data_IF_081116444302
#
_entry.id   IF_081116444302
#
_cell.length_a   1.000
_cell.length_b   1.000
_cell.length_c   1.000
_cell.angle_alpha   90.00
_cell.angle_beta   90.00
_cell.angle_gamma   90.00
#
_symmetry.space_group_name_H-M   'P 1'
#
loop_
_entity.id
_entity.type
_entity.pdbx_description
1 polymer ?
#
# COMPACT_ATOMS: atom_id res chain seq x y z
N UNK A 1 51.19 -59.03 -12.30
CA UNK A 1 51.11 -57.77 -12.31
C UNK A 1 49.90 -57.18 -11.44
N UNK A 2 50.68 -56.20 -11.15
CA UNK A 2 49.54 -55.73 -9.59
C UNK A 2 49.98 -54.21 -9.45
N UNK A 3 48.40 -53.70 -10.07
CA UNK A 3 48.29 -52.30 -9.79
C UNK A 3 47.76 -51.55 -8.60
N UNK A 4 49.18 -50.83 -8.26
CA UNK A 4 48.86 -50.24 -6.58
C UNK A 4 48.03 -49.01 -6.81
N UNK A 5 46.76 -48.77 -5.91
CA UNK A 5 45.89 -48.10 -5.61
C UNK A 5 46.82 -47.37 -4.69
N UNK A 6 46.69 -45.81 -5.39
CA UNK A 6 47.52 -44.92 -4.44
C UNK A 6 46.06 -43.90 -3.07
N UNK A 7 45.88 -43.98 -2.54
CA UNK A 7 44.68 -43.47 -1.69
C UNK A 7 44.93 -41.50 -1.62
N UNK A 8 44.48 -41.25 -2.54
CA UNK A 8 43.95 -39.77 -1.69
C UNK A 8 43.74 -39.34 0.00
N UNK A 9 45.07 -38.92 0.43
CA UNK A 9 44.40 -38.10 1.67
C UNK A 9 43.82 -37.19 1.66
N UNK A 10 42.61 -37.15 2.78
CA UNK A 10 41.65 -36.53 3.08
C UNK A 10 41.92 -35.03 3.86
N UNK A 11 41.27 -33.71 3.13
CA UNK A 11 41.85 -32.53 3.94
C UNK A 11 41.45 -32.23 5.17
N UNK A 12 42.08 -32.27 6.25
CA UNK A 12 42.19 -31.61 7.74
C UNK A 12 40.70 -30.46 7.87
N UNK A 13 39.77 -31.29 8.36
CA UNK A 13 38.08 -30.58 8.59
C UNK A 13 38.52 -29.73 9.89
N UNK A 14 39.48 -29.53 10.62
CA UNK A 14 39.56 -28.96 12.09
C UNK A 14 40.32 -27.45 11.37
N UNK A 15 41.24 -27.18 10.66
CA UNK A 15 41.34 -25.76 10.37
C UNK A 15 40.08 -25.02 9.34
N UNK A 16 39.13 -25.38 8.80
CA UNK A 16 38.28 -24.79 8.48
C UNK A 16 37.33 -23.98 9.15
N UNK A 17 37.16 -24.48 10.57
CA UNK A 17 36.05 -24.12 11.93
C UNK A 17 36.49 -22.84 12.52
N UNK A 18 37.50 -22.94 11.59
CA UNK A 18 38.48 -21.28 12.72
C UNK A 18 38.41 -20.22 12.30
N UNK A 19 38.53 -20.60 10.72
CA UNK A 19 38.55 -19.61 9.57
C UNK A 19 36.98 -18.96 9.57
N UNK A 20 36.18 -19.89 9.67
CA UNK A 20 34.91 -19.47 9.47
C UNK A 20 34.04 -18.40 11.15
N UNK A 21 34.74 -19.21 12.41
CA UNK A 21 34.47 -18.03 13.26
C UNK A 21 35.38 -16.66 13.18
N UNK A 22 36.60 -16.67 12.50
CA UNK A 22 37.19 -15.27 12.48
C UNK A 22 36.27 -14.21 11.47
N UNK A 23 35.69 -15.03 10.23
CA UNK A 23 34.87 -14.53 9.00
C UNK A 23 33.65 -13.74 10.28
N UNK A 24 32.81 -14.57 10.71
CA UNK A 24 31.95 -14.33 11.63
C UNK A 24 31.90 -13.23 12.60
N UNK A 25 33.13 -13.04 12.87
CA UNK A 25 32.99 -12.23 14.26
C UNK A 25 33.39 -10.82 13.21
N UNK A 26 34.10 -10.77 12.18
CA UNK A 26 34.69 -9.92 11.43
C UNK A 26 33.28 -8.47 11.10
N UNK A 27 32.79 -9.49 10.34
CA UNK A 27 31.57 -9.44 9.67
C UNK A 27 30.12 -8.22 11.25
N UNK A 28 30.42 -8.66 12.28
CA UNK A 28 29.27 -8.01 13.53
C UNK A 28 30.17 -7.11 14.14
N UNK A 29 31.52 -6.59 13.78
CA UNK A 29 31.99 -5.21 14.11
C UNK A 29 32.21 -4.57 13.20
N UNK A 30 31.42 -3.59 12.84
CA UNK A 30 31.27 -2.45 11.70
C UNK A 30 32.48 -1.81 12.29
N UNK A 31 32.95 -0.85 11.24
CA UNK A 31 34.11 -0.38 11.50
C UNK A 31 34.16 0.78 12.18
N UNK A 32 35.33 0.64 13.16
CA UNK A 32 35.51 1.92 14.80
C UNK A 32 35.48 3.08 13.78
N UNK A 33 34.15 4.36 14.21
CA UNK A 33 34.52 5.48 14.09
C UNK A 33 35.11 6.44 14.82
N UNK A 34 36.66 6.37 14.29
CA UNK A 34 37.72 7.66 14.71
C UNK A 34 36.81 8.66 15.34
N UNK A 35 36.81 9.12 16.80
CA UNK A 35 36.10 10.65 17.25
C UNK A 35 37.11 11.40 16.78
N UNK A 36 36.94 12.30 15.68
CA UNK A 36 37.80 13.34 15.44
C UNK A 36 36.90 14.44 16.19
N UNK A 37 37.64 15.35 16.72
CA UNK A 37 37.56 16.41 17.86
C UNK A 37 36.50 17.58 16.74
N UNK A 38 35.99 17.54 16.45
CA UNK A 38 35.15 19.20 16.44
C UNK A 38 35.30 20.42 17.65
N UNK A 39 36.09 20.86 17.57
CA UNK A 39 36.25 22.56 18.52
C UNK A 39 36.38 23.48 17.17
N UNK A 40 35.56 23.80 16.93
CA UNK A 40 34.80 25.00 15.70
C UNK A 40 34.21 24.25 14.99
N UNK A 41 32.64 24.65 15.04
CA UNK A 41 31.79 25.36 14.68
C UNK A 41 30.45 26.25 15.06
N UNK A 42 30.79 26.27 16.95
CA UNK A 42 29.32 26.28 17.12
C UNK A 42 28.55 27.97 16.80
N UNK A 43 29.59 28.89 16.45
CA UNK A 43 29.13 30.45 16.59
C UNK A 43 28.78 30.49 15.20
N UNK A 44 28.96 29.58 13.98
CA UNK A 44 28.19 29.89 12.41
C UNK A 44 26.61 28.86 12.85
N UNK A 45 26.84 27.96 13.45
CA UNK A 45 25.14 26.87 13.74
C UNK A 45 23.83 27.72 14.24
N UNK A 46 24.21 29.13 15.24
CA UNK A 46 23.68 29.61 16.29
C UNK A 46 23.01 31.01 15.04
N UNK A 47 23.56 31.35 14.51
CA UNK A 47 23.40 32.62 13.40
C UNK A 47 22.33 31.46 11.89
N UNK A 48 22.57 30.65 11.57
CA UNK A 48 21.79 29.95 10.75
C UNK A 48 20.51 29.27 11.41
N UNK A 49 20.45 29.21 12.42
CA UNK A 49 19.10 28.59 13.43
C UNK A 49 17.82 29.76 13.21
N UNK A 50 18.67 30.93 13.78
CA UNK A 50 18.09 32.12 13.98
C UNK A 50 17.68 32.53 12.71
N UNK A 51 18.21 32.39 11.35
CA UNK A 51 17.54 32.97 10.17
C UNK A 51 16.03 32.55 9.47
N UNK A 52 16.78 30.48 9.87
CA UNK A 52 15.47 29.87 9.62
C UNK A 52 14.33 29.99 10.50
N UNK A 53 14.57 30.37 11.41
CA UNK A 53 13.25 30.36 12.62
C UNK A 53 12.60 31.13 12.39
N UNK A 54 13.00 32.92 11.85
CA UNK A 54 12.57 33.85 11.37
C UNK A 54 12.02 33.36 9.71
N UNK A 55 12.08 32.98 9.35
CA UNK A 55 11.70 32.56 7.98
C UNK A 55 10.36 31.41 8.16
N UNK A 56 10.33 30.97 9.30
CA UNK A 56 9.79 29.78 9.04
C UNK A 56 8.14 30.44 9.76
N UNK A 57 8.56 31.27 10.62
CA UNK A 57 7.37 31.94 11.41
C UNK A 57 6.59 33.06 10.08
N UNK A 58 7.53 33.61 9.41
CA UNK A 58 6.75 34.13 8.21
C UNK A 58 6.06 33.30 7.14
N UNK A 59 6.24 32.16 6.90
CA UNK A 59 6.24 31.22 5.93
C UNK A 59 4.29 30.61 6.65
N UNK A 60 4.35 30.29 7.82
CA UNK A 60 3.47 29.30 8.27
C UNK A 60 2.24 29.63 8.60
N UNK A 61 1.90 31.02 8.17
CA UNK A 61 0.84 32.04 8.07
C UNK A 61 -0.05 31.81 6.72
N UNK A 62 -0.42 30.78 6.65
CA UNK A 62 -1.44 30.66 5.72
C UNK A 62 -1.91 29.24 5.11
N UNK A 63 -2.41 28.22 5.12
CA UNK A 63 -2.86 27.52 4.04
C UNK A 63 -2.77 25.86 4.80
N UNK A 64 -3.93 25.92 5.91
CA UNK A 64 -4.27 24.41 6.12
C UNK A 64 -5.81 24.38 5.84
N UNK A 65 -6.59 24.75 4.75
CA UNK A 65 -7.51 24.55 4.09
C UNK A 65 -7.90 24.58 3.18
N UNK A 66 -6.88 24.04 1.66
CA UNK A 66 -7.49 23.63 0.68
C UNK A 66 -6.82 22.04 -0.08
N UNK A 67 -6.06 21.35 0.53
CA UNK A 67 -5.87 20.25 0.08
C UNK A 67 -6.84 19.11 -0.03
N UNK A 68 -7.35 18.75 1.22
CA UNK A 68 -8.56 17.90 1.04
C UNK A 68 -10.00 18.14 0.23
N UNK A 69 -10.42 19.64 0.22
CA UNK A 69 -11.31 19.61 -0.87
C UNK A 69 -10.92 20.03 -1.98
N UNK A 70 -9.41 20.20 -2.55
CA UNK A 70 -8.91 19.70 -4.19
C UNK A 70 -8.83 18.46 -4.16
N UNK A 71 -8.84 17.91 -3.21
CA UNK A 71 -8.11 16.19 -3.19
C UNK A 71 -9.87 15.74 -3.96
N UNK A 72 -10.57 16.15 -3.01
CA UNK A 72 -12.01 15.61 -2.83
C UNK A 72 -12.70 15.84 -4.32
N UNK A 73 -12.43 17.65 -4.78
CA UNK A 73 -13.55 17.75 -6.35
C UNK A 73 -12.60 17.36 -7.14
N UNK A 74 -11.18 17.03 -7.33
CA UNK A 74 -10.92 16.49 -8.20
C UNK A 74 -10.87 14.68 -8.34
N UNK A 75 -10.87 14.12 -7.41
CA UNK A 75 -11.58 12.28 -7.14
C UNK A 75 -13.57 13.07 -7.99
N UNK A 76 -14.06 14.12 -7.49
CA UNK A 76 -15.40 13.70 -8.18
C UNK A 76 -15.02 14.11 -9.39
N UNK A 77 -14.70 15.18 -10.30
CA UNK A 77 -14.16 15.38 -11.53
C UNK A 77 -13.68 14.15 -12.50
N UNK A 78 -12.74 13.71 -11.63
CA UNK A 78 -12.08 12.36 -12.54
C UNK A 78 -13.17 11.27 -12.16
N UNK A 79 -14.24 11.36 -12.03
CA UNK A 79 -15.44 9.75 -12.00
C UNK A 79 -15.92 10.50 -13.50
N UNK A 80 -16.12 9.95 -14.47
CA UNK A 80 -17.36 10.35 -15.43
C UNK A 80 -18.33 9.04 -15.84
N UNK A 81 -19.50 9.17 -15.85
CA UNK A 81 -20.55 8.42 -15.79
C UNK A 81 -21.47 8.58 -17.30
N UNK A 82 -21.06 7.99 -18.35
CA UNK A 82 -21.89 8.30 -19.28
C UNK A 82 -22.50 6.61 -20.31
N UNK A 83 -23.43 6.10 -20.25
CA UNK A 83 -23.90 4.89 -21.02
C UNK A 83 -23.58 3.69 -20.28
N UNK A 84 -24.02 4.07 -19.15
CA UNK A 84 -24.44 2.94 -18.22
C UNK A 84 -23.23 2.16 -17.77
N UNK A 85 -21.68 3.38 -18.09
CA UNK A 85 -20.59 3.06 -17.76
C UNK A 85 -20.01 4.12 -16.60
N UNK A 86 -19.05 4.03 -15.51
CA UNK A 86 -18.12 4.40 -14.87
C UNK A 86 -16.94 4.58 -15.15
N UNK A 87 -16.23 5.50 -15.24
CA UNK A 87 -14.54 5.62 -15.91
C UNK A 87 -13.66 6.12 -15.14
N UNK A 88 -12.80 5.92 -14.98
CA UNK A 88 -11.52 6.65 -14.46
C UNK A 88 -10.23 6.64 -15.03
N UNK A 89 -9.43 7.92 -14.94
CA UNK A 89 -7.95 7.74 -15.75
C UNK A 89 -7.46 6.73 -14.73
N UNK A 90 -6.30 5.50 -15.69
CA UNK A 90 -5.52 4.80 -15.17
C UNK A 90 -4.12 5.46 -14.01
N UNK A 91 -4.06 6.60 -14.49
CA UNK A 91 -3.08 7.48 -13.93
C UNK A 91 -3.60 7.98 -12.58
N UNK A 92 -5.04 8.01 -12.08
CA UNK A 92 -4.94 8.53 -10.80
C UNK A 92 -4.81 7.26 -9.61
N UNK A 93 -4.58 6.22 -9.63
CA UNK A 93 -4.18 4.82 -9.47
C UNK A 93 -2.77 4.35 -9.24
N UNK A 94 -2.09 5.59 -10.15
CA UNK A 94 -0.33 5.13 -10.31
C UNK A 94 0.48 4.91 -8.98
N UNK A 95 -0.09 5.52 -7.80
CA UNK A 95 0.79 5.77 -6.47
C UNK A 95 0.49 4.94 -5.83
N UNK A 96 -0.24 3.81 -5.97
CA UNK A 96 -0.57 2.79 -5.50
C UNK A 96 -1.59 2.46 -4.00
N UNK A 97 -2.15 3.90 -4.19
CA UNK A 97 -3.18 4.30 -3.30
C UNK A 97 -4.18 3.63 -3.54
N UNK A 98 -5.29 2.83 -2.42
CA UNK A 98 -6.46 2.76 -2.27
C UNK A 98 -7.17 4.02 -2.18
N UNK A 99 -8.56 3.77 -3.70
CA UNK A 99 -9.39 4.99 -3.49
C UNK A 99 -10.77 4.35 -3.19
N UNK A 100 -11.32 5.38 -2.72
CA UNK A 100 -12.78 4.82 -2.10
C UNK A 100 -14.15 5.42 -2.84
N UNK A 101 -14.88 5.33 -3.13
CA UNK A 101 -15.65 5.75 -3.91
C UNK A 101 -17.23 5.36 -3.70
N UNK A 102 -18.28 6.36 -3.77
CA UNK A 102 -19.71 6.12 -3.62
C UNK A 102 -20.48 6.21 -4.71
N UNK A 103 -20.78 5.06 -4.75
CA UNK A 103 -22.33 5.03 -6.01
C UNK A 103 -23.40 4.85 -5.72
N UNK A 104 -24.20 6.36 -5.96
CA UNK A 104 -25.36 6.19 -5.61
C UNK A 104 -26.43 5.61 -6.39
N UNK A 105 -27.01 4.19 -5.50
CA UNK A 105 -28.05 3.73 -6.80
C UNK A 105 -29.34 3.66 -6.24
N UNK A 106 -30.36 3.95 -6.43
CA UNK A 106 -31.61 4.25 -5.53
C UNK A 106 -31.18 4.97 -4.14
N UNK A 107 -32.25 4.07 -3.18
CA UNK A 107 -32.22 4.10 -1.96
C UNK A 107 -30.97 3.47 -1.33
N UNK A 108 -29.31 2.98 -2.14
CA UNK A 108 -28.40 2.20 -1.27
C UNK A 108 -27.53 3.61 -1.59
N UNK A 109 -26.53 3.44 -0.91
CA UNK A 109 -25.36 3.90 -1.34
C UNK A 109 -23.83 2.79 -1.49
N UNK A 110 -23.44 2.79 -2.46
CA UNK A 110 -23.08 1.58 -2.63
C UNK A 110 -21.07 1.61 -2.89
N UNK A 111 -20.13 1.45 -1.57
CA UNK A 111 -18.90 1.61 -1.63
C UNK A 111 -18.48 0.87 -2.42
N UNK A 112 -17.00 1.02 -3.29
CA UNK A 112 -16.11 0.00 -3.43
C UNK A 112 -14.65 1.05 -3.39
N UNK A 113 -13.88 0.24 -3.85
CA UNK A 113 -12.43 1.27 -3.96
C UNK A 113 -11.73 0.01 -4.82
N UNK A 114 -11.02 1.10 -5.52
CA UNK A 114 -9.80 0.66 -6.55
C UNK A 114 -8.68 0.91 -6.24
N UNK A 115 -7.51 0.47 -6.58
CA UNK A 115 -5.75 -0.50 -6.29
C UNK A 115 -5.16 -0.18 -7.48
N UNK A 116 -4.19 0.03 -7.41
CA UNK A 116 -3.29 -0.29 -8.07
C UNK A 116 -2.05 -1.23 -7.72
N UNK A 117 -2.64 -2.78 -7.11
CA UNK A 117 -1.58 -3.77 -6.41
C UNK A 117 0.12 -3.57 -6.97
N UNK A 118 0.41 -4.14 -5.86
CA UNK A 118 1.74 -4.25 -6.16
C UNK A 118 2.60 -5.08 -7.10
N UNK A 119 1.70 -6.12 -8.22
CA UNK A 119 2.35 -6.57 -9.45
C UNK A 119 1.95 -5.58 -10.74
N UNK A 120 1.46 -4.56 -10.51
CA UNK A 120 1.19 -3.57 -11.51
C UNK A 120 -0.41 -3.10 -11.75
N UNK A 121 -1.29 -3.98 -11.53
CA UNK A 121 -2.69 -4.67 -12.08
C UNK A 121 -3.57 -3.70 -11.12
N UNK A 122 -4.28 -3.07 -11.79
CA UNK A 122 -5.72 -2.27 -11.06
C UNK A 122 -6.56 -3.60 -11.21
N UNK A 123 -7.12 -3.21 -9.51
CA UNK A 123 -7.79 -3.71 -8.80
C UNK A 123 -9.56 -2.96 -8.11
N UNK A 124 -10.61 -3.65 -8.47
CA UNK A 124 -11.81 -3.22 -7.65
C UNK A 124 -12.29 -4.29 -6.77
N UNK A 125 -12.72 -3.65 -5.72
CA UNK A 125 -13.89 -4.75 -4.83
C UNK A 125 -14.27 -4.07 -4.26
N UNK A 126 -15.32 -4.64 -3.57
CA UNK A 126 -16.40 -3.75 -3.18
C UNK A 126 -15.93 -3.49 -1.73
N UNK A 127 -16.69 -2.33 -1.02
CA UNK A 127 -15.87 -1.72 0.30
C UNK A 127 -16.67 -2.90 1.71
N UNK A 128 -16.44 -4.03 1.18
CA UNK A 128 -17.41 -5.08 2.21
C UNK A 128 -16.86 -6.45 1.46
N UNK A 129 -17.40 -7.71 2.07
CA UNK A 129 -17.32 -8.80 2.45
C UNK A 129 -18.43 -9.61 3.16
N UNK A 130 -18.08 -10.97 2.38
CA UNK A 130 -19.41 -12.40 2.97
C UNK A 130 -19.75 -11.81 3.93
N UNK A 131 -19.01 -11.91 4.81
CA UNK A 131 -18.69 -12.17 6.28
C UNK A 131 -18.97 -10.63 6.81
N UNK A 132 -18.25 -9.79 6.82
CA UNK A 132 -18.40 -8.53 7.59
C UNK A 132 -18.80 -7.16 7.27
N UNK A 133 -19.78 -7.80 5.70
CA UNK A 133 -20.90 -6.26 5.59
C UNK A 133 -21.76 -5.77 6.27
N UNK A 134 -22.07 -6.48 7.46
CA UNK A 134 -23.69 -6.14 8.17
C UNK A 134 -23.05 -4.90 9.37
N UNK A 135 -21.52 -5.23 9.33
CA UNK A 135 -21.37 -4.31 10.46
C UNK A 135 -20.77 -2.65 9.42
N UNK A 136 -21.17 -2.92 8.06
CA UNK A 136 -20.75 -1.70 7.37
C UNK A 136 -19.41 -0.81 7.41
N UNK A 137 -18.61 -1.38 8.15
CA UNK A 137 -17.55 -0.59 8.31
C UNK A 137 -16.12 -0.64 6.90
N UNK A 138 -16.15 -1.77 5.82
CA UNK A 138 -15.71 -1.60 4.99
C UNK A 138 -14.47 -2.00 5.54
N UNK A 139 -13.23 -1.32 4.42
CA UNK A 139 -11.68 -1.87 4.65
C UNK A 139 -11.10 -0.56 4.55
N UNK A 140 -9.43 -0.60 4.72
CA UNK A 140 -8.68 0.60 4.36
C UNK A 140 -7.45 0.14 4.20
N UNK A 141 -6.62 0.54 3.63
CA UNK A 141 -4.97 0.48 3.13
C UNK A 141 -3.86 0.48 4.35
N UNK A 142 -3.58 -0.98 4.43
CA UNK A 142 -1.87 -0.55 5.37
C UNK A 142 -0.84 -1.28 4.25
N UNK A 143 -0.18 -0.31 4.11
CA UNK A 143 1.07 -0.81 3.05
C UNK A 143 0.17 -1.18 1.41
N UNK A 144 0.60 -2.56 1.50
CA UNK A 144 0.35 -3.29 0.66
C UNK A 144 -0.63 -4.51 0.80
N UNK A 145 -1.32 -4.54 1.53
CA UNK A 145 -2.78 -4.55 2.16
C UNK A 145 -3.93 -3.81 2.61
N UNK A 146 -5.13 -4.86 1.85
CA UNK A 146 -6.37 -4.50 2.16
C UNK A 146 -6.26 -4.80 3.83
N UNK A 147 -6.94 -4.39 4.67
CA UNK A 147 -7.37 -4.41 6.13
C UNK A 147 -8.87 -4.42 5.99
N UNK A 148 -9.65 -5.62 6.71
CA UNK A 148 -11.05 -5.41 6.90
C UNK A 148 -11.07 -4.49 8.39
N UNK A 149 -11.74 -3.40 8.50
CA UNK A 149 -11.80 -2.48 9.72
C UNK A 149 -13.38 -2.97 10.94
N UNK A 150 -13.68 -4.44 11.34
CA UNK A 150 -14.37 -5.28 11.38
C UNK A 150 -13.57 -6.13 12.08
N UNK A 151 -13.07 -6.96 11.38
CA UNK A 151 -11.89 -8.26 11.93
C UNK A 151 -10.58 -8.08 11.74
N UNK A 152 -10.17 -7.23 11.73
CA UNK A 152 -8.55 -7.03 11.74
C UNK A 152 -7.91 -7.88 10.42
N UNK A 153 -8.82 -8.67 9.38
CA UNK A 153 -7.85 -9.63 8.94
C UNK A 153 -7.14 -8.75 7.44
N UNK A 154 -6.34 -9.37 7.15
CA UNK A 154 -5.32 -8.64 6.25
C UNK A 154 -5.25 -9.29 4.56
N UNK A 155 -5.15 -8.83 3.68
CA UNK A 155 -5.70 -8.99 2.34
C UNK A 155 -4.30 -8.35 1.42
N UNK A 156 -3.55 -9.31 1.24
CA UNK A 156 -2.68 -8.76 -0.07
C UNK A 156 -3.10 -8.04 -1.04
N UNK A 157 -2.55 -6.91 -1.64
CA UNK A 157 -3.45 -6.23 -2.90
C UNK A 157 -3.41 -6.66 -3.55
N UNK A 158 -2.54 -8.06 -4.01
CA UNK A 158 -2.57 -9.00 -5.36
C UNK A 158 -3.51 -9.95 -5.23
N UNK A 159 -4.89 -10.24 -4.10
CA UNK A 159 -5.47 -10.92 -4.28
C UNK A 159 -6.84 -10.09 -4.06
N UNK A 160 -6.78 -9.01 -4.68
CA UNK A 160 -8.14 -8.36 -4.31
C UNK A 160 -8.74 -8.65 -5.68
N UNK A 161 -9.88 -9.24 -5.77
CA UNK A 161 -10.43 -9.49 -6.93
C UNK A 161 -10.13 -10.79 -7.67
N UNK A 162 -9.24 -11.37 -6.83
CA UNK A 162 -8.87 -12.68 -7.67
C UNK A 162 -9.44 -14.28 -6.18
N UNK A 163 -9.10 -13.85 -5.47
CA UNK A 163 -9.85 -14.70 -4.09
C UNK A 163 -11.28 -14.21 -3.97
N UNK A 164 -12.37 -15.12 -3.96
CA UNK A 164 -13.60 -14.44 -3.68
C UNK A 164 -13.62 -15.29 -2.21
N UNK A 165 -15.03 -14.95 -1.40
CA UNK A 165 -15.93 -14.74 -0.53
C UNK A 165 -14.74 -15.10 0.83
N UNK A 166 -15.44 -15.17 2.16
CA UNK A 166 -15.40 -14.86 3.60
C UNK A 166 -15.30 -13.21 3.75
N UNK A 167 -13.88 -13.24 4.43
CA UNK A 167 -13.68 -11.88 4.63
C UNK A 167 -12.91 -11.61 3.79
N UNK A 168 -12.42 -12.09 2.40
CA UNK A 168 -12.16 -11.16 1.12
C UNK A 168 -12.92 -10.08 0.76
N UNK A 169 -12.29 -8.94 0.43
CA UNK A 169 -12.87 -7.85 -0.32
C UNK A 169 -13.91 -8.71 -1.55
N UNK A 170 -15.14 -8.18 -1.57
CA UNK A 170 -16.22 -8.62 -2.54
C UNK A 170 -15.86 -8.24 -3.52
N UNK A 171 -15.07 -8.75 -4.76
CA UNK A 171 -14.77 -8.86 -6.30
C UNK A 171 -15.97 -7.71 -7.01
N UNK A 172 -15.12 -6.94 -7.79
CA UNK A 172 -15.98 -5.86 -8.52
C UNK A 172 -15.59 -5.99 -10.13
N UNK A 173 -15.99 -6.23 -11.26
CA UNK A 173 -15.63 -6.57 -12.53
C UNK A 173 -15.34 -5.21 -13.15
N UNK A 174 -14.40 -5.04 -13.52
CA UNK A 174 -13.47 -3.88 -14.01
C UNK A 174 -12.62 -4.27 -15.53
N UNK A 175 -12.30 -3.47 -16.09
CA UNK A 175 -11.97 -3.29 -17.50
C UNK A 175 -10.77 -2.33 -17.56
N UNK A 176 -9.11 -2.50 -18.25
CA UNK A 176 -8.84 -1.37 -18.57
C UNK A 176 -8.62 -1.21 -20.24
N UNK A 177 -9.08 -0.03 -20.49
CA UNK A 177 -9.38 0.53 -21.86
C UNK A 177 -8.16 1.91 -22.21
N UNK A 178 -7.18 0.77 -22.47
CA UNK A 178 -5.89 2.18 -23.01
C UNK A 178 -5.83 3.04 -21.28
N UNK A 179 -5.82 4.46 -21.46
CA UNK A 179 -6.06 5.25 -20.33
C UNK A 179 -6.70 5.15 -19.64
N UNK A 180 -8.06 4.18 -19.69
CA UNK A 180 -9.53 4.50 -18.68
C UNK A 180 -9.78 3.05 -18.04
N UNK A 181 -9.80 3.08 -17.20
CA UNK A 181 -10.77 2.37 -15.99
C UNK A 181 -12.11 2.35 -16.27
N UNK A 182 -12.79 1.42 -16.69
CA UNK A 182 -14.12 1.18 -16.64
C UNK A 182 -14.70 -0.16 -15.78
N UNK A 183 -16.01 0.66 -15.13
CA UNK A 183 -16.43 -0.33 -14.23
C UNK A 183 -17.84 0.27 -14.67
N UNK A 184 -18.58 -1.49 -15.28
CA UNK A 184 -20.07 -1.60 -15.65
C UNK A 184 -21.28 -1.24 -14.42
N UNK A 185 -21.95 0.10 -14.48
CA UNK A 185 -22.93 0.78 -13.38
C UNK A 185 -23.65 -1.29 -12.97
N UNK A 186 -23.82 -1.95 -13.76
CA UNK A 186 -24.56 -2.87 -13.29
C UNK A 186 -23.80 -4.09 -12.66
N UNK A 187 -22.71 -4.44 -12.64
CA UNK A 187 -21.56 -4.99 -11.83
C UNK A 187 -21.57 -4.27 -10.70
N UNK A 188 -21.96 -2.44 -10.57
CA UNK A 188 -21.94 -2.07 -9.32
C UNK A 188 -22.77 -2.35 -8.38
N UNK A 189 -24.43 -2.23 -9.51
CA UNK A 189 -25.23 -2.80 -8.59
C UNK A 189 -25.73 -3.89 -8.03
N UNK A 190 -24.91 -4.71 -8.81
CA UNK A 190 -24.68 -6.42 -7.79
C UNK A 190 -24.34 -6.56 -6.46
N UNK A 191 -23.50 -5.42 -6.26
CA UNK A 191 -23.23 -5.06 -4.41
C UNK A 191 -23.95 -4.31 -3.59
N UNK A 192 -25.33 -3.98 -4.02
CA UNK A 192 -26.63 -3.60 -2.96
C UNK A 192 -26.41 -4.40 -2.39
N UNK A 193 -26.25 -5.98 -2.37
CA UNK A 193 -26.90 -6.62 -1.21
C UNK A 193 -25.84 -6.62 0.11
N UNK A 194 -24.34 -6.18 0.13
CA UNK A 194 -23.76 -5.30 0.64
C UNK A 194 -24.02 -4.14 1.72
N UNK A 195 -25.12 -3.63 1.33
CA UNK A 195 -25.20 -2.17 2.18
C UNK A 195 -26.78 -1.73 1.95
N UNK A 196 -27.25 -2.50 1.74
CA UNK A 196 -28.76 -3.00 2.32
C UNK A 196 -28.88 -3.28 3.52
N UNK A 197 -29.00 -2.36 4.84
CA UNK A 197 -28.95 -2.38 5.90
C UNK A 197 -30.80 -2.50 6.62
N UNK A 198 -31.50 -2.46 5.36
CA UNK A 198 -32.88 -2.44 6.18
C UNK A 198 -33.80 -3.29 6.65
N UNK A 199 -32.84 -4.46 6.61
CA UNK A 199 -33.54 -6.03 7.54
C UNK A 199 -33.21 -5.43 8.68
N UNK A 200 -31.74 -4.54 9.81
CA UNK A 200 -30.90 -5.24 10.39
C UNK A 200 -31.57 -4.34 11.71
N UNK A 201 -32.13 -4.73 12.57
CA UNK A 201 -33.14 -4.55 13.74
C UNK A 201 -31.88 -4.96 14.73
#
# INVERSE_FOLDING_TARGET
MAKRHKTKKTPNMKANTKDLRARKKAAIMGPSRKKSGYLLPTVIAVLLVAGVAGGYMAFSGKSDAPIQAAVEDVQKSAQSTANGLVTYPVAMFADGQARHFDFKGGKHTIRYFIIKSSDGVIRAAFDACDVCWPSGKGYYQEGDKMVCRNCGRKFASVLVNEVKGGCNPAPLNREVQGDKLVIKIEDIAKGKQYFDFSGKV
#
